data_IF_978953014148
#
_entry.id   IF_978953014148
#
_cell.length_a   1.000
_cell.length_b   1.000
_cell.length_c   1.000
_cell.angle_alpha   90.00
_cell.angle_beta   90.00
_cell.angle_gamma   90.00
#
_symmetry.space_group_name_H-M   'P 1'
#
loop_
_entity.id
_entity.type
_entity.pdbx_description
1 polymer ?
#
# COMPACT_ATOMS: atom_id res chain seq x y z
N UNK A 1 -23.89 4.57 -12.56
CA UNK A 1 -22.28 3.98 -12.53
C UNK A 1 -21.63 4.35 -11.11
N UNK A 2 -21.04 3.18 -11.13
CA UNK A 2 -20.35 3.46 -9.69
C UNK A 2 -19.42 4.95 -10.08
N UNK A 3 -19.12 5.91 -8.58
CA UNK A 3 -18.27 7.15 -9.27
C UNK A 3 -17.09 7.29 -9.19
N UNK A 4 -16.37 5.62 -9.84
CA UNK A 4 -15.12 5.60 -9.76
C UNK A 4 -14.37 5.31 -7.82
N UNK A 5 -13.78 4.58 -7.37
CA UNK A 5 -12.89 4.15 -6.05
C UNK A 5 -11.68 4.11 -6.53
N UNK A 6 -10.59 4.60 -5.73
CA UNK A 6 -8.94 4.86 -5.77
C UNK A 6 -8.79 4.04 -4.46
N UNK A 7 -7.94 2.91 -4.43
CA UNK A 7 -7.14 3.13 -3.25
C UNK A 7 -5.83 2.42 -3.52
N UNK A 8 -5.02 2.84 -2.53
CA UNK A 8 -3.74 2.83 -2.64
C UNK A 8 -3.02 2.38 -1.53
N UNK A 9 -2.02 1.45 -1.27
CA UNK A 9 -1.58 0.40 0.25
C UNK A 9 -0.30 1.17 0.51
N UNK A 10 0.50 1.51 1.30
CA UNK A 10 1.88 2.09 1.57
C UNK A 10 2.56 1.14 2.89
N UNK A 11 3.20 0.31 1.77
CA UNK A 11 3.94 -0.04 3.08
C UNK A 11 5.31 0.49 3.52
N UNK A 12 5.47 0.71 4.60
CA UNK A 12 6.27 1.55 5.42
C UNK A 12 7.47 0.79 6.36
N UNK A 13 8.54 0.20 5.59
CA UNK A 13 9.53 -0.16 6.82
C UNK A 13 10.27 0.36 7.56
N UNK A 14 10.72 0.79 9.08
CA UNK A 14 11.22 1.42 9.35
C UNK A 14 12.23 0.54 10.53
N UNK A 15 13.61 0.72 10.33
CA UNK A 15 14.48 -0.26 11.31
C UNK A 15 15.50 0.76 11.94
N UNK A 16 16.00 -0.08 12.85
CA UNK A 16 17.43 0.09 14.30
C UNK A 16 16.73 1.51 14.56
N UNK A 17 17.92 1.99 14.73
CA UNK A 17 17.16 3.47 15.90
C UNK A 17 15.83 3.96 15.60
N UNK A 18 15.37 3.71 14.44
CA UNK A 18 13.40 4.41 13.90
C UNK A 18 12.88 3.07 14.58
N UNK A 19 13.02 2.09 14.76
CA UNK A 19 12.52 1.26 15.72
C UNK A 19 12.34 1.60 16.62
N UNK A 20 13.48 1.61 17.35
CA UNK A 20 13.29 1.84 18.73
C UNK A 20 12.50 3.45 19.21
N UNK A 21 12.43 4.24 17.90
CA UNK A 21 12.13 5.62 18.65
C UNK A 21 10.51 5.38 18.20
N UNK A 22 9.93 4.52 17.50
CA UNK A 22 8.59 4.24 16.94
C UNK A 22 7.83 3.69 18.28
N UNK A 23 8.84 2.65 19.10
CA UNK A 23 8.03 1.75 20.19
C UNK A 23 8.15 2.59 21.10
N UNK A 24 9.33 3.57 21.47
CA UNK A 24 9.05 4.44 22.48
C UNK A 24 7.74 5.57 22.39
N UNK A 25 7.89 5.87 21.10
CA UNK A 25 6.58 6.42 21.10
C UNK A 25 5.29 6.27 20.96
N UNK A 26 4.92 5.16 20.21
CA UNK A 26 3.66 4.26 21.41
C UNK A 26 3.98 4.20 23.00
N UNK A 27 4.59 3.33 23.69
CA UNK A 27 4.49 3.18 25.16
C UNK A 27 4.40 4.96 25.67
N UNK A 28 5.02 5.94 25.21
CA UNK A 28 5.11 7.31 25.94
C UNK A 28 3.39 7.71 25.71
N UNK A 29 2.64 7.30 24.41
CA UNK A 29 1.67 8.26 23.53
C UNK A 29 0.63 7.52 24.01
N UNK A 30 0.54 6.06 23.89
CA UNK A 30 -0.90 5.40 24.05
C UNK A 30 -0.66 4.38 25.62
N UNK A 31 0.70 4.14 26.01
CA UNK A 31 1.04 3.29 26.95
C UNK A 31 0.83 4.23 28.19
N UNK A 32 1.91 3.30 29.51
CA UNK A 32 2.14 4.16 30.83
C UNK A 32 3.57 3.93 30.87
N UNK A 33 4.57 3.89 29.67
CA UNK A 33 5.74 4.72 29.66
C UNK A 33 5.99 3.57 30.60
N UNK A 34 6.47 2.02 30.49
CA UNK A 34 6.80 1.49 31.14
C UNK A 34 8.24 0.93 30.24
N UNK A 35 8.69 0.93 28.93
CA UNK A 35 9.42 0.23 28.00
C UNK A 35 9.15 -1.01 27.84
N UNK A 36 7.78 -0.69 27.31
CA UNK A 36 7.24 -2.30 26.59
C UNK A 36 5.95 -1.84 25.88
N UNK A 37 5.71 -2.23 24.69
CA UNK A 37 4.66 -2.19 23.67
C UNK A 37 3.90 -3.49 24.04
N UNK A 38 2.52 -3.09 24.06
CA UNK A 38 1.56 -4.22 24.49
C UNK A 38 0.67 -4.03 23.17
N UNK A 39 -0.24 -5.29 23.05
CA UNK A 39 -1.28 -5.05 21.54
C UNK A 39 -2.72 -4.02 22.13
N UNK A 40 -2.63 -3.63 23.19
CA UNK A 40 -3.90 -2.64 23.25
C UNK A 40 -3.42 -1.49 23.12
N UNK A 41 -1.64 -1.09 22.94
CA UNK A 41 -0.84 0.21 22.82
C UNK A 41 -1.34 0.44 21.18
N UNK A 42 -0.75 -0.91 20.57
CA UNK A 42 -0.84 -0.72 19.01
C UNK A 42 -2.01 -0.56 18.74
N UNK A 43 -3.00 -0.89 19.06
CA UNK A 43 -4.21 -0.63 18.82
C UNK A 43 -5.06 0.74 18.80
N UNK A 44 -4.65 1.78 19.99
CA UNK A 44 -4.70 2.80 20.49
C UNK A 44 -4.00 3.88 19.80
N UNK A 45 -2.86 3.41 19.21
CA UNK A 45 -1.71 4.50 18.51
C UNK A 45 -2.27 4.14 16.80
N UNK A 46 -2.67 2.43 16.38
CA UNK A 46 -3.70 2.64 14.95
C UNK A 46 -4.68 3.71 14.72
N UNK A 47 -5.26 3.94 15.73
CA UNK A 47 -6.86 5.02 15.51
C UNK A 47 -6.21 6.33 15.71
N UNK A 48 -5.14 6.68 16.71
CA UNK A 48 -4.49 7.98 16.88
C UNK A 48 -4.03 8.38 14.85
N UNK A 49 -2.93 7.47 14.71
CA UNK A 49 -2.29 7.92 13.36
C UNK A 49 -3.47 7.82 12.27
N UNK A 50 -4.13 6.80 12.30
CA UNK A 50 -5.56 7.14 11.25
C UNK A 50 -6.31 8.36 10.81
N UNK A 51 -6.62 8.95 12.69
CA UNK A 51 -7.31 10.29 12.85
C UNK A 51 -6.28 11.28 12.39
N UNK A 52 -4.78 11.53 12.42
CA UNK A 52 -4.28 12.39 12.16
C UNK A 52 -3.82 12.74 10.58
N UNK A 53 -3.76 11.52 9.72
CA UNK A 53 -3.30 11.16 8.97
C UNK A 53 -4.97 11.59 7.96
N UNK A 54 -5.94 11.29 8.12
CA UNK A 54 -7.15 11.82 7.78
C UNK A 54 -7.27 13.24 7.45
N UNK A 55 -6.79 13.93 9.00
CA UNK A 55 -7.16 14.93 9.33
C UNK A 55 -5.83 15.61 8.07
N UNK A 56 -4.68 15.54 8.09
CA UNK A 56 -3.61 15.64 7.01
C UNK A 56 -4.29 15.73 5.70
N UNK A 57 -4.90 14.58 5.63
CA UNK A 57 -5.32 14.58 3.98
C UNK A 57 -6.15 15.49 3.69
N UNK A 58 -7.20 15.85 4.49
CA UNK A 58 -8.31 16.90 4.40
C UNK A 58 -7.73 18.46 4.55
N UNK A 59 -6.73 18.27 4.96
CA UNK A 59 -6.14 19.83 5.22
C UNK A 59 -4.92 19.99 3.70
N UNK A 60 -4.47 18.83 3.40
CA UNK A 60 -3.14 18.93 2.38
C UNK A 60 -4.00 17.64 1.37
N UNK A 61 -4.82 17.92 0.07
CA UNK A 61 -5.51 16.94 -0.34
C UNK A 61 -3.92 16.24 -1.21
N UNK A 62 -3.81 14.66 -1.38
CA UNK A 62 -2.40 14.41 -1.96
C UNK A 62 -3.14 13.45 -3.39
N UNK A 63 -4.33 13.38 -3.23
CA UNK A 63 -5.14 13.10 -4.76
C UNK A 63 -5.48 14.15 -5.45
N UNK A 64 -5.43 14.29 -6.42
CA UNK A 64 -6.37 15.05 -7.87
C UNK A 64 -6.66 14.55 -9.16
N UNK A 65 -8.05 14.64 -9.36
CA UNK A 65 -8.64 14.54 -10.65
C UNK A 65 -8.72 15.18 -11.67
N UNK A 66 -7.47 15.19 -12.89
CA UNK A 66 -7.87 15.98 -14.02
C UNK A 66 -7.23 17.12 -13.23
N UNK A 67 -6.08 17.48 -12.70
CA UNK A 67 -5.43 18.65 -11.46
C UNK A 67 -6.76 19.44 -10.36
N UNK A 68 -7.72 18.61 -10.50
CA UNK A 68 -9.05 19.33 -9.36
C UNK A 68 -8.45 18.51 -8.34
N UNK A 69 -8.42 18.93 -7.10
CA UNK A 69 -8.87 18.15 -5.63
C UNK A 69 -10.17 18.14 -5.25
N UNK A 70 -10.67 19.16 -5.71
CA UNK A 70 -12.33 19.05 -4.94
C UNK A 70 -13.16 17.70 -5.38
N UNK A 71 -12.87 17.64 -7.00
CA UNK A 71 -13.91 16.19 -7.43
C UNK A 71 -13.19 14.99 -6.64
N UNK A 72 -12.17 14.97 -5.66
CA UNK A 72 -11.93 13.87 -4.84
C UNK A 72 -11.98 14.06 -3.19
N UNK A 73 -12.80 12.78 -2.77
CA UNK A 73 -13.28 12.56 -1.67
C UNK A 73 -12.36 11.70 -0.94
N UNK A 74 -12.11 11.93 0.32
CA UNK A 74 -11.41 10.54 1.16
C UNK A 74 -12.79 10.04 1.54
N UNK A 75 -12.77 8.69 2.02
CA UNK A 75 -13.58 7.93 2.15
C UNK A 75 -13.27 6.99 3.07
N UNK A 76 -11.86 6.46 3.51
CA UNK A 76 -11.72 5.87 4.44
C UNK A 76 -9.90 5.86 4.68
N UNK A 77 -9.36 5.82 6.05
CA UNK A 77 -7.99 5.42 6.47
C UNK A 77 -8.16 4.61 7.77
N UNK A 78 -7.04 3.42 6.70
CA UNK A 78 -7.51 2.39 7.47
C UNK A 78 -5.38 2.18 8.03
N UNK A 79 -5.02 2.18 9.21
CA UNK A 79 -3.72 2.25 9.61
C UNK A 79 -3.32 0.81 10.65
N UNK A 80 -2.19 0.05 10.08
CA UNK A 80 -1.73 -1.25 10.78
C UNK A 80 -0.44 -0.88 10.97
N UNK A 81 0.00 -1.42 12.62
CA UNK A 81 0.97 -1.09 13.03
C UNK A 81 1.42 -2.80 13.26
N UNK A 82 2.49 -3.34 12.80
CA UNK A 82 2.79 -4.62 12.95
C UNK A 82 2.99 -5.26 13.71
N UNK A 83 2.67 -6.16 14.37
CA UNK A 83 3.03 -7.11 15.41
C UNK A 83 4.87 -6.93 16.04
N UNK A 84 5.79 -6.91 14.79
CA UNK A 84 6.51 -6.67 15.18
C UNK A 84 6.88 -5.39 16.35
N UNK A 85 6.14 -4.70 16.31
CA UNK A 85 6.44 -3.41 17.47
C UNK A 85 6.12 -3.80 18.78
N UNK A 86 6.01 -5.35 18.72
CA UNK A 86 5.18 -5.65 20.30
C UNK A 86 6.75 -6.18 21.47
N UNK A 87 6.54 -5.95 22.73
CA UNK A 87 7.31 -6.23 23.33
C UNK A 87 8.31 -4.83 24.30
N UNK A 88 9.44 -5.17 24.19
CA UNK A 88 10.45 -3.68 25.19
C UNK A 88 11.06 -2.86 23.71
N UNK A 89 11.23 -1.76 24.21
CA UNK A 89 11.15 -0.40 23.53
C UNK A 89 12.59 -0.29 22.75
N UNK A 90 13.64 -0.79 23.43
CA UNK A 90 14.53 -1.06 23.15
C UNK A 90 15.12 -1.71 22.14
N UNK A 91 14.02 -2.63 21.76
CA UNK A 91 14.37 -3.57 20.39
C UNK A 91 14.27 -2.93 19.18
N UNK A 92 15.58 -3.00 18.19
CA UNK A 92 15.57 -2.69 17.68
C UNK A 92 15.54 -3.25 15.96
N UNK A 93 14.96 -4.31 16.37
CA UNK A 93 14.00 -5.13 14.91
C UNK A 93 13.38 -4.11 14.14
N UNK A 94 13.57 -4.67 12.82
CA UNK A 94 12.52 -3.53 11.63
C UNK A 94 10.77 -3.86 12.16
N UNK A 95 9.94 -2.83 11.90
CA UNK A 95 9.05 -2.95 11.55
C UNK A 95 8.88 -2.65 10.44
N UNK A 96 7.40 -3.37 10.10
CA UNK A 96 6.82 -3.04 8.76
C UNK A 96 5.33 -2.82 9.03
N UNK A 97 4.97 -1.59 9.21
CA UNK A 97 3.73 -0.82 9.18
C UNK A 97 3.29 -0.90 7.81
N UNK A 98 1.22 -0.48 7.43
CA UNK A 98 0.60 -0.51 6.50
C UNK A 98 -0.19 0.98 6.72
N UNK A 99 -0.53 1.15 5.87
CA UNK A 99 -1.90 2.21 5.42
C UNK A 99 -2.40 2.10 4.38
N UNK A 100 -3.74 2.02 4.49
CA UNK A 100 -4.77 2.17 3.47
C UNK A 100 -5.66 3.27 3.09
N UNK A 101 -5.70 4.29 2.32
CA UNK A 101 -5.81 5.02 2.29
C UNK A 101 -7.26 5.05 0.48
N UNK A 102 -8.88 4.86 0.98
CA UNK A 102 -9.82 4.98 -0.20
C UNK A 102 -10.08 6.55 -0.60
N UNK A 103 -10.36 6.52 -1.86
CA UNK A 103 -11.30 7.80 -2.42
C UNK A 103 -12.05 7.45 -2.98
N UNK A 104 -13.21 7.80 -3.61
CA UNK A 104 -14.01 8.54 -4.43
C UNK A 104 -14.09 9.30 -5.29
N UNK A 105 -14.60 9.29 -6.21
CA UNK A 105 -14.71 10.52 -7.48
C UNK A 105 -16.03 11.27 -7.53
N UNK A 106 -16.37 12.50 -7.12
CA UNK A 106 -17.31 13.40 -7.33
C UNK A 106 -18.24 13.17 -8.70
N UNK A 107 -16.68 13.10 -9.15
CA UNK A 107 -17.37 13.25 -10.89
C UNK A 107 -17.56 11.46 -11.31
N UNK A 108 -17.50 11.20 -12.83
CA UNK A 108 -17.53 9.43 -12.78
C UNK A 108 -15.83 10.15 -13.76
N UNK A 109 -14.58 9.33 -13.56
CA UNK A 109 -13.87 9.02 -13.68
C UNK A 109 -13.68 8.00 -15.50
N UNK A 110 -13.40 8.47 -16.38
CA UNK A 110 -13.63 7.38 -17.78
C UNK A 110 -12.37 7.66 -18.65
N UNK A 111 -12.10 6.70 -19.33
CA UNK A 111 -10.92 7.03 -20.42
C UNK A 111 -10.59 8.39 -20.50
N UNK A 112 -9.46 8.70 -21.02
CA UNK A 112 -8.57 9.83 -20.87
C UNK A 112 -8.86 10.94 -19.53
N UNK A 113 -9.04 10.49 -18.22
CA UNK A 113 -8.63 11.15 -16.98
C UNK A 113 -7.70 10.76 -16.60
N UNK A 114 -6.95 11.77 -16.25
CA UNK A 114 -5.42 12.16 -15.17
C UNK A 114 -6.11 11.86 -13.67
N UNK A 115 -5.35 11.02 -12.99
CA UNK A 115 -5.16 10.64 -11.41
C UNK A 115 -3.64 11.52 -10.85
N UNK A 116 -3.69 12.10 -10.50
CA UNK A 116 -2.56 12.27 -9.73
C UNK A 116 -2.31 11.71 -8.05
N UNK A 117 -1.24 11.51 -7.64
CA UNK A 117 -1.00 11.32 -6.46
C UNK A 117 0.37 10.88 -6.33
N UNK A 118 -0.08 11.85 -4.29
CA UNK A 118 1.60 12.32 -3.98
C UNK A 118 1.72 11.10 -3.09
N UNK A 119 3.47 11.17 -2.71
CA UNK A 119 4.15 10.41 -1.97
C UNK A 119 5.07 10.13 -1.19
N UNK A 120 5.63 9.37 -0.62
CA UNK A 120 7.48 9.91 -0.47
C UNK A 120 8.35 8.89 -1.23
N UNK A 121 9.03 9.71 -1.69
CA UNK A 121 10.20 8.74 -2.29
C UNK A 121 10.77 7.46 -2.07
N UNK A 122 10.71 6.51 -2.63
CA UNK A 122 11.07 5.18 -2.84
C UNK A 122 10.35 4.54 -2.01
N UNK A 123 8.93 4.91 -1.28
CA UNK A 123 8.07 4.38 -0.35
C UNK A 123 7.54 3.25 -1.48
N UNK A 124 7.21 1.89 -0.75
CA UNK A 124 6.16 0.41 -1.76
C UNK A 124 4.76 1.33 -1.58
N UNK A 125 4.12 1.39 -2.71
CA UNK A 125 2.77 1.19 -3.30
C UNK A 125 2.27 0.22 -3.70
N UNK A 126 1.04 0.10 -3.77
CA UNK A 126 -0.05 -0.35 -4.10
C UNK A 126 -1.63 0.33 -4.56
N UNK A 127 -1.50 0.46 -6.19
CA UNK A 127 -2.65 1.16 -6.44
C UNK A 127 -3.84 0.36 -7.22
N UNK A 128 -4.78 0.48 -6.95
CA UNK A 128 -6.26 -0.07 -6.80
C UNK A 128 -7.13 1.27 -7.94
N UNK A 129 -7.06 0.69 -9.17
CA UNK A 129 -8.01 1.54 -10.41
C UNK A 129 -9.37 1.42 -9.84
N UNK A 130 -10.03 1.99 -10.58
CA UNK A 130 -11.42 2.32 -10.47
C UNK A 130 -11.69 0.73 -11.16
N UNK A 131 -13.34 0.36 -10.88
CA UNK A 131 -13.78 -0.85 -11.90
C UNK A 131 -13.70 -0.42 -13.34
N UNK A 132 -13.37 -1.38 -14.27
CA UNK A 132 -13.47 -1.11 -15.56
C UNK A 132 -12.62 -0.28 -16.53
N UNK A 133 -11.30 0.60 -15.58
CA UNK A 133 -10.39 1.48 -16.34
C UNK A 133 -8.87 0.49 -15.89
N UNK A 134 -8.35 0.84 -16.90
CA UNK A 134 -6.74 0.57 -17.06
C UNK A 134 -5.98 1.52 -17.14
N UNK A 135 -4.50 1.48 -16.58
CA UNK A 135 -3.65 2.87 -16.76
C UNK A 135 -3.04 2.44 -18.40
N UNK A 136 -3.12 3.46 -18.98
CA UNK A 136 -2.55 3.76 -20.34
C UNK A 136 -1.27 3.94 -20.06
N UNK A 137 -1.23 5.09 -19.22
CA UNK A 137 0.27 5.84 -19.08
C UNK A 137 0.61 5.88 -17.37
N UNK A 138 2.06 5.87 -17.04
CA UNK A 138 2.30 5.54 -15.31
C UNK A 138 3.75 6.70 -15.27
N UNK A 139 3.53 7.87 -14.75
CA UNK A 139 4.38 8.54 -14.39
C UNK A 139 5.21 8.61 -13.10
N UNK A 140 5.88 8.50 -12.82
CA UNK A 140 6.72 9.04 -11.62
C UNK A 140 6.42 7.30 -10.80
N UNK A 141 6.42 6.26 -11.05
CA UNK A 141 6.01 4.84 -10.53
C UNK A 141 7.18 4.05 -10.95
N UNK A 142 8.27 3.69 -10.03
CA UNK A 142 9.24 2.91 -10.50
C UNK A 142 9.38 1.41 -10.38
N UNK A 143 9.98 0.78 -10.51
CA UNK A 143 9.86 -0.87 -10.55
C UNK A 143 8.20 -1.49 -10.56
N UNK A 144 7.28 -0.69 -11.78
CA UNK A 144 6.05 -1.39 -12.16
C UNK A 144 5.82 -2.51 -12.18
N UNK A 145 4.94 -3.28 -11.46
CA UNK A 145 4.13 -4.33 -12.21
C UNK A 145 2.52 -4.09 -12.11
N UNK A 146 1.88 -4.82 -12.91
CA UNK A 146 0.42 -4.46 -13.65
C UNK A 146 0.34 -6.03 -13.64
N UNK A 147 -0.91 -6.01 -12.33
CA UNK A 147 -1.89 -6.89 -12.08
C UNK A 147 -3.28 -6.98 -12.32
N UNK A 148 -4.27 -7.85 -12.45
CA UNK A 148 -5.57 -7.82 -11.91
C UNK A 148 -6.20 -8.64 -11.20
N UNK A 149 -6.81 -8.21 -10.47
CA UNK A 149 -7.65 -9.26 -9.01
C UNK A 149 -8.60 -8.49 -8.76
N UNK A 150 -9.67 -9.20 -8.69
CA UNK A 150 -10.90 -8.31 -7.98
C UNK A 150 -11.93 -7.77 -9.83
N UNK A 151 -11.67 -8.08 -10.45
CA UNK A 151 -12.25 -7.01 -11.55
C UNK A 151 -11.27 -5.76 -11.71
N UNK A 152 -10.33 -5.42 -11.24
CA UNK A 152 -9.99 -4.06 -11.02
C UNK A 152 -8.07 -4.92 -11.48
N UNK A 153 -7.62 -3.73 -11.92
CA UNK A 153 -6.49 -3.18 -12.22
C UNK A 153 -5.61 -2.95 -11.39
N UNK A 154 -4.37 -3.81 -10.68
CA UNK A 154 -3.61 -3.07 -9.57
C UNK A 154 -2.16 -2.84 -9.95
N UNK A 155 -1.68 -1.72 -9.95
CA UNK A 155 -0.66 -1.03 -10.38
C UNK A 155 0.52 -1.33 -8.70
N UNK A 156 1.61 -2.16 -8.91
CA UNK A 156 2.76 -1.78 -7.96
C UNK A 156 4.51 -1.22 -8.11
N UNK A 157 4.25 -0.40 -7.39
CA UNK A 157 5.99 -0.15 -7.22
C UNK A 157 6.55 0.69 -6.63
N UNK A 158 7.37 1.61 -6.63
CA UNK A 158 7.26 2.94 -5.86
C UNK A 158 7.39 3.81 -6.26
N UNK A 159 7.13 5.07 -5.61
CA UNK A 159 7.14 6.45 -5.82
C UNK A 159 8.72 7.13 -6.35
N UNK A 160 8.49 7.34 -7.66
CA UNK A 160 10.18 8.12 -8.20
C UNK A 160 10.47 9.29 -7.20
N UNK A 161 11.14 9.88 -7.46
CA UNK A 161 12.42 10.79 -6.99
C UNK A 161 11.29 11.93 -6.40
N UNK A 162 10.67 12.48 -7.42
CA UNK A 162 9.51 13.65 -7.59
C UNK A 162 8.26 13.31 -6.95
N UNK A 163 8.24 12.53 -6.20
CA UNK A 163 7.45 12.52 -4.89
C UNK A 163 5.65 12.28 -5.54
N UNK A 164 5.91 12.33 -6.97
CA UNK A 164 4.10 12.13 -7.28
C UNK A 164 4.13 11.13 -8.52
N UNK A 165 3.21 10.52 -8.73
CA UNK A 165 2.87 9.46 -9.58
C UNK A 165 1.71 10.11 -10.31
N UNK A 166 1.47 9.97 -12.06
CA UNK A 166 0.27 10.46 -12.82
C UNK A 166 -0.30 9.23 -13.50
N UNK A 167 -1.51 8.97 -13.26
CA UNK A 167 -1.89 8.03 -14.16
C UNK A 167 -2.89 8.22 -14.82
N UNK A 168 -2.95 7.66 -16.36
CA UNK A 168 -3.57 8.27 -17.51
C UNK A 168 -4.63 7.14 -17.37
N UNK A 169 -6.00 7.20 -17.38
CA UNK A 169 -6.67 5.89 -17.35
C UNK A 169 -7.24 6.02 -18.63
N UNK A 170 -6.87 4.29 -18.76
CA UNK A 170 -7.96 3.38 -20.45
C UNK A 170 -9.14 3.07 -19.94
N UNK A 171 -9.48 2.68 -21.31
CA UNK A 171 -10.77 1.18 -21.14
C UNK A 171 -9.82 0.25 -20.78
N UNK A 172 -10.49 -0.62 -20.08
CA UNK A 172 -10.26 -1.76 -19.53
C UNK A 172 -10.41 -2.90 -20.38
N UNK A 173 -8.73 -2.82 -21.06
CA UNK A 173 -8.71 -4.41 -21.69
C UNK A 173 -8.13 -5.50 -21.08
N UNK A 174 -7.63 -5.22 -20.06
CA UNK A 174 -7.32 -6.39 -19.09
C UNK A 174 -8.41 -7.07 -18.66
N UNK A 175 -9.67 -6.71 -17.97
CA UNK A 175 -11.71 -7.05 -17.53
C UNK A 175 -11.80 -7.62 -18.90
N UNK A 176 -11.60 -7.30 -20.64
CA UNK A 176 -12.23 -7.80 -21.83
C UNK A 176 -11.21 -9.30 -22.24
N UNK A 177 -10.13 -8.91 -21.55
CA UNK A 177 -9.14 -9.97 -21.80
C UNK A 177 -9.91 -11.55 -20.77
N UNK A 178 -9.88 -11.09 -19.53
CA UNK A 178 -10.24 -12.19 -18.26
C UNK A 178 -11.53 -12.56 -19.00
N UNK A 179 -12.35 -11.47 -19.14
CA UNK A 179 -13.74 -12.40 -19.76
C UNK A 179 -13.72 -13.10 -20.82
N UNK A 180 -12.82 -12.98 -21.84
CA UNK A 180 -12.54 -13.72 -23.43
C UNK A 180 -11.87 -15.12 -22.48
N UNK A 181 -10.64 -15.03 -21.75
CA UNK A 181 -10.51 -15.95 -21.26
C UNK A 181 -11.29 -17.40 -20.61
N UNK A 182 -12.38 -16.56 -19.58
CA UNK A 182 -13.79 -16.93 -18.99
C UNK A 182 -14.45 -17.96 -20.20
N UNK A 183 -14.93 -17.02 -20.93
CA UNK A 183 -15.73 -17.17 -22.09
C UNK A 183 -14.80 -19.08 -22.94
N UNK A 184 -13.41 -19.06 -22.90
CA UNK A 184 -12.96 -19.87 -23.85
C UNK A 184 -12.43 -21.10 -23.02
N UNK A 185 -12.88 -20.73 -21.53
CA UNK A 185 -12.65 -21.88 -20.87
C UNK A 185 -14.33 -22.82 -20.61
N UNK A 186 -14.85 -22.07 -20.80
CA UNK A 186 -16.08 -22.16 -20.45
C UNK A 186 -16.54 -23.20 -21.73
N UNK A 187 -15.90 -22.85 -22.84
CA UNK A 187 -16.50 -23.69 -24.24
C UNK A 187 -15.35 -24.79 -24.17
N UNK A 188 -14.18 -24.98 -23.56
CA UNK A 188 -13.04 -25.91 -23.41
C UNK A 188 -13.60 -26.83 -22.42
N UNK A 189 -14.84 -26.52 -20.95
CA UNK A 189 -15.77 -27.32 -20.33
C UNK A 189 -16.67 -28.02 -21.13
N UNK A 190 -17.15 -27.74 -22.73
CA UNK A 190 -18.18 -28.13 -22.93
C UNK A 190 -17.79 -29.02 -23.98
N UNK A 191 -17.08 -28.95 -24.58
CA UNK A 191 -15.74 -29.78 -25.20
C UNK A 191 -15.18 -31.37 -24.89
N UNK A 192 -14.78 -30.88 -23.24
CA UNK A 192 -14.33 -31.96 -22.37
C UNK A 192 -14.84 -32.92 -21.50
N UNK A 193 -16.51 -33.00 -22.24
CA UNK A 193 -17.20 -34.31 -21.51
C UNK A 193 -17.34 -35.69 -22.64
N UNK A 194 -15.82 -35.62 -23.56
CA UNK A 194 -15.88 -36.87 -24.49
C UNK A 194 -14.99 -37.25 -24.30
N UNK A 195 -14.16 -37.37 -23.63
CA UNK A 195 -12.64 -37.84 -23.18
C UNK A 195 -11.92 -38.02 -22.14
N UNK A 196 -12.81 -38.87 -21.25
CA UNK A 196 -11.95 -39.10 -19.85
C UNK A 196 -11.56 -40.40 -20.06
N UNK A 197 -9.87 -41.02 -19.28
CA UNK A 197 -9.39 -41.87 -19.46
C UNK A 197 -8.01 -42.05 -19.69
N UNK A 198 -6.63 -41.88 -19.32
CA UNK A 198 -5.97 -43.02 -18.98
C UNK A 198 -4.89 -42.41 -17.87
N UNK A 199 -4.59 -42.42 -16.89
CA UNK A 199 -3.85 -42.78 -15.95
C UNK A 199 -2.25 -42.97 -16.37
N UNK A 200 -0.77 -42.43 -15.64
CA UNK A 200 -0.30 -43.09 -14.69
C UNK A 200 0.52 -42.07 -14.04
N UNK A 201 0.76 -42.55 -12.90
CA UNK A 201 1.78 -42.00 -11.60
C UNK A 201 3.89 -41.43 -12.40
N UNK A 202 4.12 -41.13 -12.02
CA UNK A 202 5.82 -41.51 -10.80
C UNK A 202 6.32 -39.89 -10.55
N UNK A 203 6.68 -40.70 -8.93
CA UNK A 203 6.99 -40.11 -7.66
C UNK A 203 8.83 -39.37 -7.56
N UNK A 204 8.72 -38.79 -6.62
CA UNK A 204 9.68 -38.62 -6.09
C UNK A 204 10.81 -37.53 -5.68
N UNK A 205 11.41 -36.67 -5.17
CA UNK A 205 12.40 -35.75 -4.77
C UNK A 205 12.36 -34.59 -4.06
N UNK A 206 12.62 -35.01 -3.00
CA UNK A 206 13.07 -34.33 -1.15
C UNK A 206 14.82 -33.14 -1.52
N UNK A 207 14.95 -32.06 -0.96
CA UNK A 207 15.54 -31.26 -0.92
C UNK A 207 15.34 -30.29 -0.56
N UNK A 208 16.89 -29.93 0.83
CA UNK A 208 16.67 -28.97 2.08
C UNK A 208 18.11 -28.05 2.27
N UNK A 209 17.90 -27.18 2.52
CA UNK A 209 18.89 -25.63 3.48
C UNK A 209 19.97 -24.95 2.34
N UNK A 210 20.27 -23.98 2.44
CA UNK A 210 20.59 -23.36 3.90
C UNK A 210 21.13 -22.09 3.04
N UNK A 211 20.77 -21.00 4.51
CA UNK A 211 20.88 -19.72 4.78
C UNK A 211 22.77 -18.75 4.36
N UNK A 212 22.90 -17.87 3.84
CA UNK A 212 23.92 -16.90 4.90
C UNK A 212 23.96 -15.14 4.95
N UNK A 213 24.17 -14.79 5.71
CA UNK A 213 24.68 -13.31 5.78
C UNK A 213 25.36 -12.78 5.10
N UNK A 214 25.67 -11.38 5.08
CA UNK A 214 26.79 -10.22 5.91
C UNK A 214 26.34 -9.34 4.77
N UNK A 215 26.02 -7.81 5.47
CA UNK A 215 26.59 -7.49 6.81
C UNK A 215 27.16 -6.28 6.43
N UNK A 216 26.95 -4.61 5.99
CA UNK A 216 27.78 -3.51 6.13
C UNK A 216 26.66 -2.15 7.14
N UNK A 217 28.20 -1.98 7.16
CA UNK A 217 27.59 -0.95 8.35
C UNK A 217 27.42 0.46 7.65
N UNK A 218 26.20 0.88 7.78
CA UNK A 218 25.93 2.86 6.85
C UNK A 218 25.55 3.85 7.92
N UNK A 219 26.01 4.73 7.83
CA UNK A 219 26.53 5.71 8.68
C UNK A 219 24.93 6.14 8.62
N UNK A 220 24.31 7.34 10.09
CA UNK A 220 23.16 8.01 10.68
C UNK A 220 22.75 9.14 9.32
N UNK A 221 22.48 8.26 8.66
CA UNK A 221 21.61 9.00 7.20
C UNK A 221 19.88 9.86 7.97
N UNK A 222 20.10 11.20 7.69
CA UNK A 222 18.44 11.93 8.32
C UNK A 222 17.45 11.20 7.37
N UNK A 223 16.51 10.54 8.72
CA UNK A 223 15.20 9.68 7.67
C UNK A 223 14.50 10.66 6.71
N UNK A 224 14.09 9.97 5.58
CA UNK A 224 13.06 10.20 4.51
C UNK A 224 11.55 9.40 4.27
N UNK A 225 10.93 9.67 4.62
CA UNK A 225 9.41 8.70 5.06
C UNK A 225 7.94 9.32 5.16
N UNK A 226 7.06 8.58 4.58
CA UNK A 226 5.67 9.56 4.18
C UNK A 226 5.74 9.38 6.29
N UNK A 227 5.68 7.84 6.59
CA UNK A 227 5.17 7.95 7.74
C UNK A 227 6.03 9.02 8.85
N UNK A 228 6.94 8.87 8.67
CA UNK A 228 8.20 9.99 9.03
C UNK A 228 7.39 11.36 8.69
N UNK A 229 7.15 11.86 7.69
CA UNK A 229 6.71 13.12 7.34
C UNK A 229 5.49 13.49 8.59
N UNK A 230 4.46 12.50 8.95
CA UNK A 230 3.76 12.45 9.88
C UNK A 230 3.74 12.77 10.78
N UNK A 231 4.44 11.82 11.34
CA UNK A 231 5.52 11.21 12.48
C UNK A 231 6.79 12.40 13.47
N UNK A 232 7.03 13.62 12.32
CA UNK A 232 7.33 14.33 12.03
C UNK A 232 6.41 15.74 12.70
N UNK A 233 5.81 15.81 11.70
CA UNK A 233 4.29 17.04 12.45
C UNK A 233 3.58 15.93 13.58
N UNK A 234 3.66 15.02 14.19
CA UNK A 234 2.98 14.65 15.03
C UNK A 234 4.47 15.32 16.58
N UNK A 235 5.79 15.15 16.32
CA UNK A 235 6.18 15.26 17.14
C UNK A 235 6.87 16.92 17.17
N UNK A 236 6.28 17.87 15.85
CA UNK A 236 6.45 19.47 16.36
C UNK A 236 4.66 19.21 16.70
N UNK A 237 3.80 19.10 16.76
CA UNK A 237 2.80 19.43 17.46
C UNK A 237 2.60 19.25 18.85
N UNK A 238 3.77 18.56 19.10
CA UNK A 238 3.60 17.67 20.66
C UNK A 238 5.05 18.81 21.46
N UNK A 239 5.80 19.45 20.78
CA UNK A 239 6.68 20.42 21.25
C UNK A 239 6.47 21.70 21.32
N UNK A 240 4.83 22.16 20.75
CA UNK A 240 4.63 23.25 20.23
C UNK A 240 3.63 23.64 21.25
N UNK A 241 2.93 23.33 22.40
CA UNK A 241 2.26 23.31 23.51
C UNK A 241 2.72 23.87 24.79
#
# INVERSE_FOLDING_TARGET
MERGEITWNYDEKITDNEAIFFRNLIDRETGNNDNFVNAWEILKMEVLLGDKMEKTIEEEPDVKLNSASDTVELRDVEFWISKEALGRTEKNSSITNRASVTYSFKEEAGPGTDIWLMGTPNSSVTITLPQGLDAELTEGLDNKSLEFENNRTLLRGNFGPEKNITIWLSENESLKAELLAMEMNRDKSAENKSAENKSVENESGAGVNKTLTAGEKAEVSQPSGFFKNILKKINRSLNGA
#
